data_IF_779807791711
#
_entry.id   IF_779807791711
#
_cell.length_a   1.000
_cell.length_b   1.000
_cell.length_c   1.000
_cell.angle_alpha   90.00
_cell.angle_beta   90.00
_cell.angle_gamma   90.00
#
_symmetry.space_group_name_H-M   'P 1'
#
loop_
_entity.id
_entity.type
_entity.pdbx_description
1 polymer ?
#
# COMPACT_ATOMS: atom_id res chain seq x y z
N UNK A 1 19.27 -23.66 -7.68
CA UNK A 1 17.58 -23.44 -7.23
C UNK A 1 17.73 -24.02 -6.10
N UNK A 2 16.89 -23.03 -5.09
CA UNK A 2 16.52 -23.39 -3.82
C UNK A 2 15.88 -24.55 -3.59
N UNK A 3 15.70 -25.19 -2.80
CA UNK A 3 14.64 -26.38 -2.33
C UNK A 3 13.15 -25.58 -1.82
N UNK A 4 11.94 -25.62 -1.86
CA UNK A 4 11.13 -24.69 -1.64
C UNK A 4 10.98 -25.51 0.23
N UNK A 5 10.87 -24.18 0.54
CA UNK A 5 10.50 -24.40 2.29
C UNK A 5 9.31 -23.58 2.97
N UNK A 6 8.25 -24.32 3.49
CA UNK A 6 6.48 -23.64 3.79
C UNK A 6 7.28 -22.14 4.30
N UNK A 7 6.34 -21.17 4.33
CA UNK A 7 5.85 -19.86 4.79
C UNK A 7 5.90 -20.07 6.50
N UNK A 8 6.14 -19.05 6.71
CA UNK A 8 6.23 -18.99 8.75
C UNK A 8 4.68 -18.75 9.23
N UNK A 9 4.13 -18.07 8.51
CA UNK A 9 2.47 -17.49 8.65
C UNK A 9 1.92 -18.55 7.74
N UNK A 10 1.08 -19.45 7.73
CA UNK A 10 0.50 -20.36 7.16
C UNK A 10 -1.35 -20.55 7.44
N UNK A 11 -2.54 -19.82 6.16
CA UNK A 11 -3.53 -19.81 6.35
C UNK A 11 -4.44 -20.74 6.24
N UNK A 12 -5.18 -21.47 7.91
CA UNK A 12 -5.48 -22.11 8.33
C UNK A 12 -7.36 -21.82 8.38
N UNK A 13 -8.59 -23.03 8.37
CA UNK A 13 -9.77 -22.75 7.80
C UNK A 13 -10.01 -22.20 9.72
N UNK A 14 -10.50 -20.79 9.24
CA UNK A 14 -11.33 -20.30 10.68
C UNK A 14 -10.21 -18.98 10.83
N UNK A 15 -9.14 -19.10 10.73
CA UNK A 15 -7.97 -18.30 11.16
C UNK A 15 -8.09 -16.50 10.45
N UNK A 16 -7.90 -16.09 11.18
CA UNK A 16 -7.71 -14.31 11.36
C UNK A 16 -6.79 -14.34 9.68
N UNK A 17 -6.02 -15.18 9.00
CA UNK A 17 -5.73 -14.64 7.71
C UNK A 17 -6.35 -15.61 6.60
N UNK A 18 -7.49 -16.43 6.97
CA UNK A 18 -8.45 -16.71 5.79
C UNK A 18 -9.44 -15.35 5.76
N UNK A 19 -9.39 -14.91 4.18
CA UNK A 19 -10.35 -14.18 3.44
C UNK A 19 -11.50 -14.35 3.27
N UNK A 20 -12.71 -13.62 3.19
CA UNK A 20 -13.90 -14.14 2.50
C UNK A 20 -14.03 -13.48 1.51
N UNK A 21 -13.43 -14.37 0.40
CA UNK A 21 -13.18 -14.10 -0.80
C UNK A 21 -14.41 -14.21 -1.52
N UNK A 22 -15.67 -14.68 -1.10
CA UNK A 22 -17.40 -14.38 -1.99
C UNK A 22 -17.51 -13.42 -1.55
N UNK A 23 -17.55 -12.53 -0.50
CA UNK A 23 -17.71 -10.93 -0.33
C UNK A 23 -17.12 -10.06 -1.03
N UNK A 24 -15.71 -10.32 -0.90
CA UNK A 24 -14.93 -9.33 -1.52
C UNK A 24 -15.13 -9.69 -3.32
N UNK A 25 -15.52 -10.76 -3.88
CA UNK A 25 -15.78 -10.94 -5.19
C UNK A 25 -16.88 -10.37 -5.24
N UNK A 26 -18.59 -10.32 -4.63
CA UNK A 26 -19.25 -9.20 -5.06
C UNK A 26 -19.19 -8.12 -4.83
N UNK A 27 -18.62 -7.36 -4.18
CA UNK A 27 -17.99 -6.07 -4.30
C UNK A 27 -17.63 -6.00 -5.52
N UNK A 28 -16.28 -6.75 -6.06
CA UNK A 28 -16.13 -6.46 -7.04
C UNK A 28 -16.22 -6.81 -8.50
N UNK A 29 -17.53 -6.84 -8.19
CA UNK A 29 -18.77 -7.91 -9.96
C UNK A 29 -20.09 -7.23 -9.95
N UNK A 30 -20.48 -6.76 -8.58
CA UNK A 30 -21.44 -5.82 -8.53
C UNK A 30 -21.73 -4.42 -8.76
N UNK A 31 -20.80 -4.22 -9.89
CA UNK A 31 -20.05 -2.87 -10.69
C UNK A 31 -21.94 -1.66 -10.39
N UNK A 32 -22.53 -2.23 -10.80
CA UNK A 32 -24.70 -1.13 -11.17
C UNK A 32 -24.75 -1.13 -9.35
N UNK A 33 -24.16 -1.76 -8.39
CA UNK A 33 -24.65 -1.13 -7.04
C UNK A 33 -22.87 -0.19 -6.49
N UNK A 34 -22.63 0.03 -7.01
CA UNK A 34 -21.55 1.07 -6.82
C UNK A 34 -21.87 2.34 -7.13
N UNK A 35 -21.86 3.49 -6.69
CA UNK A 35 -21.65 5.14 -6.67
C UNK A 35 -20.62 5.74 -6.87
N UNK A 36 -19.47 6.24 -8.16
CA UNK A 36 -18.51 6.84 -7.92
C UNK A 36 -18.96 7.97 -7.43
N UNK A 37 -18.38 8.63 -6.54
CA UNK A 37 -18.48 9.63 -5.55
C UNK A 37 -17.82 10.57 -5.62
N UNK A 38 -16.43 10.40 -5.51
CA UNK A 38 -15.07 11.34 -6.19
C UNK A 38 -13.98 10.62 -6.78
N UNK A 39 -13.69 11.65 -7.85
CA UNK A 39 -12.07 11.06 -9.01
C UNK A 39 -11.40 12.34 -8.84
N UNK A 40 -10.11 11.82 -8.74
CA UNK A 40 -8.78 12.76 -9.31
C UNK A 40 -7.95 12.53 -9.66
N UNK A 41 -6.71 13.59 -10.20
CA UNK A 41 -5.61 12.73 -10.64
C UNK A 41 -4.63 13.61 -9.77
N UNK A 42 -3.89 13.11 -9.31
CA UNK A 42 -2.19 13.10 -8.77
C UNK A 42 -1.15 13.70 -9.85
N UNK A 43 -0.91 15.09 -9.99
CA UNK A 43 -0.30 15.16 -11.04
C UNK A 43 1.19 14.51 -10.55
N UNK A 44 2.53 14.68 -11.84
CA UNK A 44 3.66 14.18 -11.57
C UNK A 44 4.47 14.88 -10.40
N UNK A 45 5.40 14.03 -9.73
CA UNK A 45 6.36 14.26 -8.80
C UNK A 45 5.74 15.03 -7.70
N UNK A 46 4.67 14.57 -7.13
CA UNK A 46 3.58 15.26 -6.24
C UNK A 46 2.97 14.15 -5.59
N UNK A 47 2.43 14.76 -4.03
CA UNK A 47 1.69 13.76 -3.69
C UNK A 47 0.17 14.18 -2.92
N UNK A 48 -0.71 13.52 -3.07
CA UNK A 48 -1.77 13.68 -2.14
C UNK A 48 -2.47 13.30 -1.60
N UNK A 49 -3.36 13.52 -0.44
CA UNK A 49 -3.90 12.70 0.96
C UNK A 49 -5.35 13.24 0.72
N UNK A 50 -6.40 11.41 1.04
CA UNK A 50 -8.10 11.59 0.82
C UNK A 50 -8.52 11.18 1.97
N UNK A 51 -9.82 10.99 2.25
CA UNK A 51 -10.48 9.89 2.77
C UNK A 51 -10.92 9.25 2.35
N UNK A 52 -11.17 8.06 2.84
CA UNK A 52 -12.25 6.71 2.34
C UNK A 52 -12.99 6.55 3.63
N UNK A 53 -14.02 6.19 3.69
CA UNK A 53 -14.96 5.95 4.37
C UNK A 53 -15.12 4.13 4.62
N UNK A 54 -14.95 3.50 5.62
CA UNK A 54 -15.34 2.34 5.78
C UNK A 54 -16.17 1.57 5.08
N UNK A 55 -16.59 0.78 4.67
CA UNK A 55 -17.21 -0.04 3.70
C UNK A 55 -17.50 0.34 2.02
N UNK A 56 -16.56 1.54 1.79
CA UNK A 56 -16.15 2.24 0.81
C UNK A 56 -15.06 1.14 -0.13
N UNK A 57 -15.42 1.37 -1.43
CA UNK A 57 -13.94 0.94 -2.68
C UNK A 57 -13.26 2.34 -2.64
N UNK A 58 -11.89 2.19 -3.16
CA UNK A 58 -11.09 3.12 -4.49
C UNK A 58 -9.99 2.32 -5.17
N UNK A 59 -9.89 3.13 -6.12
CA UNK A 59 -9.08 2.60 -7.21
C UNK A 59 -7.89 3.71 -7.22
N UNK A 60 -6.96 2.83 -7.24
CA UNK A 60 -5.72 3.62 -8.04
C UNK A 60 -5.52 3.66 -9.28
N UNK A 61 -5.28 4.38 -10.12
CA UNK A 61 -5.22 3.95 -11.47
C UNK A 61 -4.45 4.65 -12.76
N UNK A 62 -4.11 4.29 -13.63
CA UNK A 62 -2.86 5.19 -14.50
C UNK A 62 -3.38 5.38 -16.05
N UNK A 63 -4.58 6.41 -15.87
CA UNK A 63 -5.08 7.03 -16.74
C UNK A 63 -4.46 7.43 -18.18
N UNK A 64 -3.07 8.08 -17.82
CA UNK A 64 -2.26 8.01 -19.10
C UNK A 64 -1.53 7.16 -19.65
N UNK A 65 -1.38 5.95 -18.97
CA UNK A 65 -0.20 4.74 -19.31
C UNK A 65 0.76 5.12 -17.99
N UNK A 66 1.95 4.07 -17.75
CA UNK A 66 2.63 3.37 -17.11
C UNK A 66 3.41 4.72 -16.10
N UNK A 67 3.05 4.70 -14.70
CA UNK A 67 3.46 5.43 -13.91
C UNK A 67 3.04 4.68 -12.38
N UNK A 68 4.37 4.38 -11.78
CA UNK A 68 4.95 3.95 -10.07
C UNK A 68 4.37 4.78 -9.23
N UNK A 69 3.48 4.52 -8.24
CA UNK A 69 3.21 5.18 -7.23
C UNK A 69 3.13 4.44 -5.54
N UNK A 70 3.73 5.47 -4.79
CA UNK A 70 4.22 5.00 -3.51
C UNK A 70 2.80 5.37 -2.50
N UNK A 71 2.27 4.47 -2.06
CA UNK A 71 1.21 4.78 -1.05
C UNK A 71 1.28 4.62 0.35
N UNK A 72 0.51 5.36 1.23
CA UNK A 72 0.52 5.16 2.39
C UNK A 72 -1.05 5.11 3.00
N UNK A 73 -1.03 4.59 3.79
CA UNK A 73 -2.62 4.71 4.67
C UNK A 73 -2.66 4.55 6.12
N UNK A 74 -3.52 5.36 6.60
CA UNK A 74 -3.74 5.70 7.62
C UNK A 74 -4.95 5.17 8.50
N UNK A 75 -5.28 5.05 9.99
CA UNK A 75 -6.73 5.37 10.50
C UNK A 75 -7.09 6.68 10.42
N UNK A 76 -8.47 7.11 9.67
CA UNK A 76 -8.46 8.36 9.86
C UNK A 76 -8.14 9.11 10.92
N UNK A 77 -9.10 8.33 12.29
CA UNK A 77 -9.81 8.67 13.53
C UNK A 77 -8.44 8.70 14.51
N UNK A 78 -7.04 7.77 14.24
CA UNK A 78 -5.76 7.81 14.95
C UNK A 78 -4.97 7.18 14.20
N UNK A 79 -3.73 8.24 13.86
CA UNK A 79 -2.73 8.01 12.75
C UNK A 79 -1.52 7.42 13.34
N UNK A 80 -1.98 6.62 14.49
CA UNK A 80 -0.87 5.84 15.43
C UNK A 80 -0.92 4.91 14.67
N UNK A 81 -1.83 4.28 13.98
CA UNK A 81 -2.39 3.06 13.52
C UNK A 81 -2.33 3.40 11.75
N UNK A 82 -1.12 3.19 11.58
CA UNK A 82 -0.96 3.20 10.32
C UNK A 82 -0.47 1.25 9.25
N UNK A 83 -0.30 1.57 7.86
CA UNK A 83 0.08 0.49 7.49
C UNK A 83 1.46 -0.11 7.60
N UNK A 84 1.66 -1.27 8.25
CA UNK A 84 2.91 -1.87 8.58
C UNK A 84 3.81 -2.98 7.32
N UNK A 85 4.32 -2.09 6.73
CA UNK A 85 4.99 -3.03 5.19
C UNK A 85 5.95 -4.23 5.48
N UNK A 86 6.35 -4.40 6.69
CA UNK A 86 7.12 -5.93 7.03
C UNK A 86 6.28 -6.72 7.72
N UNK A 87 4.97 -6.20 8.15
CA UNK A 87 4.26 -7.04 8.85
C UNK A 87 3.63 -7.77 7.71
N UNK A 88 2.43 -6.60 6.86
CA UNK A 88 1.94 -7.32 5.66
C UNK A 88 2.61 -8.14 4.66
N UNK A 89 4.03 -8.12 4.60
CA UNK A 89 4.51 -8.86 3.72
C UNK A 89 5.14 -10.44 4.35
N UNK A 90 4.99 -10.44 5.48
CA UNK A 90 4.96 -11.83 6.42
C UNK A 90 3.67 -12.37 6.68
N UNK A 91 2.73 -11.68 6.40
CA UNK A 91 1.16 -12.04 6.87
C UNK A 91 0.76 -12.34 5.27
N UNK A 92 1.24 -11.94 4.03
CA UNK A 92 0.22 -11.70 2.71
C UNK A 92 1.92 -12.01 1.62
N UNK A 93 3.00 -11.33 1.85
CA UNK A 93 3.78 -11.48 0.50
C UNK A 93 4.31 -10.26 0.36
N UNK A 94 5.38 -10.82 -0.50
CA UNK A 94 6.68 -9.25 -0.51
C UNK A 94 6.20 -8.69 -1.75
N UNK A 95 5.08 -9.20 -2.11
CA UNK A 95 4.10 -8.14 -3.41
C UNK A 95 2.99 -8.70 -2.83
N UNK A 96 1.87 -7.83 -3.44
CA UNK A 96 0.59 -8.28 -2.64
C UNK A 96 -0.56 -7.69 -4.34
N UNK A 97 -1.89 -8.87 -4.15
CA UNK A 97 -2.26 -8.50 -5.25
C UNK A 97 -3.93 -8.80 -4.59
N UNK A 98 -5.03 -9.15 -5.51
CA UNK A 98 -6.25 -9.53 -5.13
C UNK A 98 -6.58 -10.48 -3.99
N UNK A 99 -7.19 -10.16 -3.05
CA UNK A 99 -7.82 -10.71 -1.70
C UNK A 99 -6.67 -10.54 -0.81
N UNK A 100 -5.22 -9.82 -0.85
CA UNK A 100 -4.47 -9.54 -0.38
C UNK A 100 -4.69 -8.54 0.75
N UNK A 101 -4.18 -8.35 2.11
CA UNK A 101 -4.75 -7.21 2.86
C UNK A 101 -3.48 -6.68 3.79
N UNK A 102 -3.19 -4.80 3.58
CA UNK A 102 -2.31 -4.24 4.12
C UNK A 102 -3.15 -3.90 5.64
N UNK A 103 -2.10 -4.28 6.42
CA UNK A 103 -2.01 -4.74 7.94
C UNK A 103 -1.56 -3.53 8.58
N UNK A 104 -1.87 -3.28 9.73
CA UNK A 104 -1.73 -1.54 10.66
C UNK A 104 -1.16 -2.22 11.48
N UNK A 105 -0.33 -1.44 12.29
CA UNK A 105 1.09 -1.17 13.20
C UNK A 105 0.49 -1.66 14.54
N UNK A 106 1.66 -2.35 15.67
CA UNK A 106 1.45 -2.62 16.46
C UNK A 106 0.92 -0.93 17.37
N UNK A 107 0.06 -1.40 18.64
CA UNK A 107 -0.32 -2.58 19.29
C UNK A 107 -1.71 -2.72 18.63
N UNK A 108 -2.25 -2.27 17.43
CA UNK A 108 -3.30 -2.31 16.17
C UNK A 108 -3.79 -3.31 15.80
N UNK A 109 -2.99 -3.92 14.96
CA UNK A 109 -2.64 -4.93 14.23
C UNK A 109 -4.19 -5.76 13.67
N UNK A 110 -4.50 -4.71 12.71
CA UNK A 110 -5.82 -5.16 12.09
C UNK A 110 -6.05 -4.96 10.43
N UNK A 111 -6.33 -5.32 9.49
CA UNK A 111 -6.32 -4.88 7.86
C UNK A 111 -7.42 -3.63 8.20
N UNK A 112 -6.27 -2.79 7.44
CA UNK A 112 -6.43 -0.65 6.97
C UNK A 112 -7.81 -1.29 5.56
N UNK A 113 -7.18 -2.42 4.84
CA UNK A 113 -7.66 -2.19 3.65
C UNK A 113 -7.28 -3.80 3.18
N UNK A 114 -8.28 -4.23 2.10
CA UNK A 114 -8.86 -5.18 1.23
C UNK A 114 -8.39 -4.83 -0.12
N UNK A 115 -7.35 -5.79 -0.75
CA UNK A 115 -7.33 -5.45 -2.27
C UNK A 115 -8.63 -6.34 -2.72
N UNK A 116 -9.62 -5.63 -3.37
CA UNK A 116 -10.68 -6.42 -4.60
C UNK A 116 -10.66 -6.85 -5.41
N UNK A 117 -9.59 -5.77 -6.54
CA UNK A 117 -9.41 -6.49 -7.71
C UNK A 117 -7.87 -5.57 -8.19
N UNK A 118 -7.31 -6.26 -9.21
CA UNK A 118 -5.88 -5.92 -9.57
C UNK A 118 -5.87 -6.21 -11.17
N UNK A 119 -6.38 -5.08 -11.86
CA UNK A 119 -6.11 -5.29 -13.47
C UNK A 119 -4.74 -6.00 -14.07
N UNK A 120 -3.81 -5.74 -13.14
CA UNK A 120 -2.74 -6.80 -13.73
C UNK A 120 -2.40 -8.51 -12.88
N UNK A 121 -2.86 -8.68 -12.07
CA UNK A 121 -2.83 -9.78 -11.40
C UNK A 121 -2.51 -10.88 -12.55
N UNK A 122 -2.46 -10.99 -13.85
CA UNK A 122 -2.11 -12.39 -14.81
C UNK A 122 -0.59 -11.68 -15.02
N UNK A 123 -0.04 -10.83 -14.42
CA UNK A 123 1.82 -10.05 -14.88
C UNK A 123 2.33 -11.70 -14.29
N UNK A 124 1.98 -12.23 -12.75
CA UNK A 124 2.76 -13.67 -12.14
C UNK A 124 4.05 -13.33 -11.88
N UNK A 125 4.98 -13.89 -12.09
CA UNK A 125 6.28 -13.73 -11.86
C UNK A 125 7.44 -13.43 -13.43
N UNK A 126 8.36 -12.56 -13.75
CA UNK A 126 9.01 -12.48 -14.35
C UNK A 126 10.16 -13.13 -14.74
N UNK A 127 10.80 -13.30 -15.81
CA UNK A 127 12.01 -13.97 -16.33
C UNK A 127 13.38 -13.79 -15.19
N UNK A 128 13.23 -13.07 -14.06
CA UNK A 128 14.32 -12.29 -13.13
C UNK A 128 13.48 -12.65 -12.05
N UNK A 129 12.11 -13.00 -11.56
CA UNK A 129 11.88 -13.37 -10.29
C UNK A 129 11.09 -11.70 -9.61
N UNK A 130 10.81 -11.03 -11.11
CA UNK A 130 9.84 -9.67 -10.82
C UNK A 130 8.77 -9.43 -10.30
N UNK A 131 7.85 -9.06 -9.50
CA UNK A 131 6.82 -8.95 -9.31
C UNK A 131 6.14 -7.72 -9.10
N UNK A 132 4.65 -7.53 -9.08
CA UNK A 132 4.15 -6.21 -9.26
C UNK A 132 3.84 -5.66 -7.62
N UNK A 133 3.54 -4.58 -7.20
CA UNK A 133 2.92 -3.66 -6.01
C UNK A 133 3.46 -4.34 -4.88
N UNK A 134 4.81 -3.77 -4.70
CA UNK A 134 5.83 -4.38 -3.77
C UNK A 134 5.50 -3.81 -2.32
N UNK A 135 6.06 -4.52 -1.07
CA UNK A 135 6.29 -4.26 0.44
C UNK A 135 7.69 -4.70 0.59
N UNK A 136 8.69 -4.63 -0.53
CA UNK A 136 10.16 -4.79 -0.51
C UNK A 136 11.11 -3.16 0.08
N UNK A 137 10.54 -2.26 -0.49
CA UNK A 137 11.26 -1.39 -0.88
C UNK A 137 11.10 -0.03 0.32
N UNK A 138 11.08 1.11 0.55
CA UNK A 138 10.75 1.86 1.57
C UNK A 138 10.03 2.95 1.05
N UNK A 139 10.53 3.42 0.19
CA UNK A 139 10.78 4.60 -0.77
C UNK A 139 11.79 5.75 -1.28
N UNK A 140 11.59 6.03 -2.25
CA UNK A 140 12.55 7.03 -2.43
C UNK A 140 12.86 8.39 -1.71
N UNK A 141 13.37 9.07 -1.27
CA UNK A 141 13.67 10.21 -0.13
C UNK A 141 14.97 10.66 -0.49
N UNK A 142 14.63 12.06 -0.26
CA UNK A 142 16.09 13.35 -0.23
C UNK A 142 17.23 13.29 0.82
N UNK A 143 17.06 12.19 1.38
CA UNK A 143 18.33 11.94 2.63
C UNK A 143 19.25 10.83 2.05
N UNK A 144 18.67 9.80 1.53
CA UNK A 144 19.86 8.63 0.84
C UNK A 144 20.34 9.51 -0.87
N UNK A 145 19.44 10.33 -1.36
CA UNK A 145 19.69 11.09 -2.77
C UNK A 145 20.89 12.18 -2.03
N UNK A 146 20.96 12.96 -0.78
CA UNK A 146 21.79 13.69 -0.56
C UNK A 146 22.93 13.16 0.02
N UNK A 147 22.88 11.85 0.67
CA UNK A 147 24.11 11.10 0.81
C UNK A 147 24.84 10.44 -0.05
N UNK A 148 24.07 9.96 -1.79
CA UNK A 148 24.82 9.45 -2.58
C UNK A 148 25.08 10.14 -3.62
N UNK A 149 24.20 11.42 -3.83
CA UNK A 149 24.70 12.40 -4.78
C UNK A 149 25.85 13.85 -4.28
N UNK A 150 25.24 14.44 -3.12
CA UNK A 150 25.37 15.60 -2.17
C UNK A 150 24.41 16.93 -2.76
N UNK A 151 23.52 16.42 -3.51
CA UNK A 151 22.43 17.18 -3.73
C UNK A 151 21.29 17.52 -3.35
N UNK A 152 20.37 18.16 -2.83
CA UNK A 152 19.15 18.48 -2.87
C UNK A 152 18.02 17.92 -3.98
N UNK A 153 17.03 17.49 -3.93
CA UNK A 153 16.00 17.59 -4.54
C UNK A 153 14.79 17.13 -4.05
N UNK A 154 13.65 18.17 -3.70
CA UNK A 154 12.23 18.00 -2.69
C UNK A 154 11.48 17.20 -3.24
N UNK A 155 11.42 16.36 -4.52
CA UNK A 155 10.23 16.09 -5.21
C UNK A 155 10.53 14.81 -5.36
N UNK A 156 10.84 13.79 -3.82
CA UNK A 156 11.07 12.85 -3.72
C UNK A 156 9.41 11.89 -3.14
N UNK A 157 9.34 10.91 -3.16
CA UNK A 157 7.89 10.16 -2.31
C UNK A 157 7.76 10.47 -1.25
N UNK A 158 9.09 10.47 -0.44
CA UNK A 158 9.32 10.90 1.00
C UNK A 158 8.54 12.45 1.14
N UNK A 159 9.46 13.11 0.29
CA UNK A 159 8.96 14.54 0.42
C UNK A 159 7.35 14.82 -0.15
N UNK A 160 6.75 13.93 -0.74
CA UNK A 160 5.33 14.36 -1.73
C UNK A 160 4.94 14.16 -0.57
N UNK A 161 5.12 12.83 -0.17
CA UNK A 161 4.33 12.11 0.97
C UNK A 161 3.78 13.24 2.32
N UNK A 162 4.97 13.71 2.80
CA UNK A 162 5.02 14.20 4.08
C UNK A 162 4.19 15.91 3.65
N UNK A 163 4.35 16.25 2.32
CA UNK A 163 3.10 17.75 2.12
C UNK A 163 2.10 17.42 2.33
N UNK A 164 1.73 16.10 1.60
CA UNK A 164 0.45 16.01 1.34
C UNK A 164 -0.15 15.36 2.58
N UNK A 165 0.37 15.32 3.35
CA UNK A 165 -0.48 14.67 4.94
C UNK A 165 -0.37 15.67 6.30
N UNK A 166 0.60 17.10 5.59
CA UNK A 166 0.41 18.35 6.39
C UNK A 166 -0.83 19.15 6.75
N UNK A 167 -1.54 19.00 5.57
CA UNK A 167 -3.29 19.47 5.83
C UNK A 167 -4.38 18.73 6.97
N UNK A 168 -3.75 17.22 6.95
CA UNK A 168 -4.38 16.87 7.64
C UNK A 168 -3.73 16.61 8.99
N UNK A 169 -2.71 17.67 9.92
CA UNK A 169 -2.64 17.31 11.02
C UNK A 169 -0.87 16.39 11.12
N UNK A 170 -0.75 15.97 10.08
CA UNK A 170 0.53 14.91 10.26
C UNK A 170 1.77 15.84 10.10
N UNK A 171 2.67 14.95 10.48
CA UNK A 171 4.34 15.27 9.89
C UNK A 171 4.96 14.57 9.39
N UNK A 172 6.06 14.55 8.61
CA UNK A 172 6.97 13.39 8.48
C UNK A 172 7.53 12.18 8.97
N UNK A 173 7.18 12.35 10.38
CA UNK A 173 7.27 11.26 11.31
C UNK A 173 6.27 10.47 10.95
N UNK A 174 4.82 10.69 10.55
CA UNK A 174 3.89 10.00 10.39
C UNK A 174 4.12 8.77 8.76
N UNK A 175 5.04 9.71 8.03
CA UNK A 175 5.19 9.08 7.06
C UNK A 175 5.77 7.77 7.40
N UNK A 176 5.94 6.63 6.60
CA UNK A 176 6.14 5.46 6.91
C UNK A 176 6.72 4.51 5.39
N UNK A 177 6.93 3.09 5.62
CA UNK A 177 7.45 2.60 4.70
C UNK A 177 5.51 1.97 3.35
N UNK A 178 5.83 2.13 2.32
CA UNK A 178 4.95 2.35 1.73
C UNK A 178 4.52 0.65 0.99
N UNK A 179 2.94 1.02 -0.14
CA UNK A 179 3.48 0.14 -0.85
C UNK A 179 3.56 0.53 -2.01
N UNK A 180 4.27 -0.18 -2.76
CA UNK A 180 4.80 0.12 -4.35
C UNK A 180 3.74 0.05 -5.72
N UNK A 181 3.04 0.64 -5.61
CA UNK A 181 1.61 0.13 -6.62
C UNK A 181 2.35 0.35 -7.92
N UNK A 182 1.83 -0.41 -8.76
CA UNK A 182 2.73 -0.72 -10.01
C UNK A 182 3.84 -0.74 -10.48
N UNK A 183 5.04 -0.81 -9.86
CA UNK A 183 6.31 -0.88 -9.57
C UNK A 183 6.58 -2.69 -9.59
N UNK A 184 7.47 -2.88 -10.94
CA UNK A 184 7.95 -4.47 -10.83
C UNK A 184 9.19 -4.15 -9.98
N UNK A 185 9.15 -5.31 -9.41
CA UNK A 185 10.16 -5.32 -8.06
C UNK A 185 10.77 -6.58 -7.78
N UNK A 186 11.85 -7.28 -7.52
CA UNK A 186 12.47 -8.40 -6.70
C UNK A 186 13.66 -7.98 -6.20
N UNK A 187 14.29 -9.21 -5.74
CA UNK A 187 15.62 -9.91 -5.13
C UNK A 187 16.25 -10.36 -5.91
N UNK A 188 17.45 -9.65 -6.33
CA UNK A 188 18.37 -10.50 -7.83
C UNK A 188 19.34 -11.61 -6.75
N UNK A 189 20.10 -12.92 -7.84
CA UNK A 189 20.48 -14.16 -7.14
C UNK A 189 21.82 -13.70 -5.62
N UNK A 190 21.61 -12.91 -5.50
CA UNK A 190 22.81 -12.36 -4.64
C UNK A 190 22.10 -11.05 -3.44
N UNK A 191 20.50 -11.32 -3.34
CA UNK A 191 19.54 -11.23 -2.54
C UNK A 191 19.40 -9.51 -2.31
N UNK A 192 19.70 -8.66 -3.57
CA UNK A 192 19.93 -7.32 -3.75
C UNK A 192 18.98 -6.65 -4.46
N UNK A 193 18.33 -5.56 -4.44
CA UNK A 193 16.83 -4.91 -4.40
C UNK A 193 17.19 -4.59 -5.85
N UNK A 194 16.32 -4.93 -6.66
CA UNK A 194 15.95 -4.66 -8.02
C UNK A 194 15.06 -3.65 -8.62
N UNK A 195 14.66 -3.28 -9.56
CA UNK A 195 13.33 -2.13 -10.28
C UNK A 195 13.15 -2.56 -11.77
N UNK A 196 12.23 -2.79 -12.11
CA UNK A 196 11.95 -2.14 -13.44
C UNK A 196 10.74 -2.08 -13.93
N UNK A 197 10.84 -1.67 -15.48
CA UNK A 197 9.54 -0.75 -15.86
C UNK A 197 8.39 -1.44 -15.54
N UNK A 198 7.48 -0.52 -15.16
CA UNK A 198 6.40 -0.98 -15.03
C UNK A 198 5.20 -1.31 -15.97
N UNK A 199 4.77 -2.44 -16.33
CA UNK A 199 4.31 -3.03 -17.20
C UNK A 199 2.66 -2.37 -17.69
N UNK A 200 2.32 -1.72 -16.40
CA UNK A 200 1.12 -1.27 -16.68
C UNK A 200 0.70 -0.14 -17.90
N UNK A 201 -0.12 0.14 -18.16
CA UNK A 201 -1.27 0.79 -19.55
C UNK A 201 -2.13 1.38 -19.18
N UNK A 202 -2.18 2.39 -20.04
CA UNK A 202 -3.76 3.37 -20.01
C UNK A 202 -5.01 2.34 -19.29
N UNK A 203 -5.96 2.82 -18.24
CA UNK A 203 -6.12 2.61 -17.44
C UNK A 203 -6.64 0.58 -16.91
N UNK A 204 -4.96 0.57 -16.32
CA UNK A 204 -5.32 -0.36 -15.43
C UNK A 204 -4.93 0.38 -13.94
N UNK A 205 -5.74 -0.71 -13.21
CA UNK A 205 -5.66 -0.41 -12.12
C UNK A 205 -6.05 -1.00 -10.81
N UNK A 206 -5.54 -0.94 -9.50
CA UNK A 206 -5.58 -1.49 -7.90
C UNK A 206 -7.02 -1.39 -7.20
N UNK A 207 -8.12 -2.01 -6.80
CA UNK A 207 -8.75 -1.54 -6.37
C UNK A 207 -8.89 -1.78 -4.67
N UNK A 208 -9.43 -1.44 -4.12
CA UNK A 208 -9.06 -1.84 -2.48
C UNK A 208 -10.55 -1.75 -1.66
N UNK A 209 -10.56 -2.03 -0.87
CA UNK A 209 -11.84 -2.03 0.12
C UNK A 209 -11.68 -1.79 1.36
N UNK A 210 -11.91 -0.43 1.54
CA UNK A 210 -11.63 0.06 3.19
C UNK A 210 -12.52 -0.87 4.53
N UNK A 211 -11.62 -1.32 5.50
CA UNK A 211 -11.81 -1.83 5.93
C UNK A 211 -12.22 -1.70 7.47
N UNK A 212 -12.04 0.03 7.31
CA UNK A 212 -11.64 1.10 8.23
C UNK A 212 -11.76 2.56 7.81
N UNK A 213 -12.81 3.71 8.74
CA UNK A 213 -12.48 4.94 8.10
C UNK A 213 -10.86 5.26 8.25
N UNK A 214 -10.59 5.26 6.72
CA UNK A 214 -8.55 5.78 6.70
C UNK A 214 -8.48 7.15 5.50
N UNK A 215 -7.31 7.05 6.30
CA UNK A 215 -6.36 8.50 5.03
C UNK A 215 -5.45 7.43 4.37
N UNK A 216 -5.97 7.61 3.41
CA UNK A 216 -4.86 7.52 2.27
C UNK A 216 -3.97 8.84 1.68
N UNK A 217 -2.71 8.28 1.26
CA UNK A 217 -2.39 9.68 1.12
C UNK A 217 -1.11 8.27 -0.08
N UNK A 218 -0.84 9.37 -2.04
CA UNK A 218 -0.03 8.85 -3.00
C UNK A 218 0.48 9.78 -3.27
N UNK A 219 1.71 9.17 -3.52
CA UNK A 219 2.93 10.24 -4.56
C UNK A 219 2.69 9.56 -5.65
N UNK A 220 3.15 10.01 -6.91
CA UNK A 220 3.41 9.97 -7.88
C UNK A 220 4.78 10.07 -8.46
N UNK A 221 5.63 8.76 -8.46
CA UNK A 221 6.99 8.56 -8.54
C UNK A 221 7.40 9.19 -9.36
N UNK A 222 8.70 10.23 -8.97
CA UNK A 222 9.45 11.14 -9.92
C UNK A 222 10.27 10.10 -10.97
N UNK A 223 10.49 8.80 -10.41
CA UNK A 223 10.66 7.68 -11.67
C UNK A 223 10.27 7.49 -12.42
N UNK A 224 8.77 7.89 -12.34
CA UNK A 224 7.94 7.83 -13.71
C UNK A 224 7.26 6.17 -13.78
N UNK A 225 7.46 5.39 -14.89
CA UNK A 225 7.14 4.03 -15.21
C UNK A 225 8.73 3.45 -15.03
N UNK A 226 9.88 3.93 -14.43
CA UNK A 226 11.34 3.24 -14.01
C UNK A 226 11.81 2.46 -15.30
N UNK A 227 11.30 2.71 -16.32
CA UNK A 227 12.51 2.46 -17.86
C UNK A 227 13.56 3.24 -18.11
N UNK A 228 13.39 4.14 -17.29
CA UNK A 228 15.17 4.83 -17.05
C UNK A 228 15.84 4.51 -16.09
N UNK A 229 17.29 4.61 -16.38
CA UNK A 229 18.34 4.65 -15.33
C UNK A 229 18.51 5.97 -14.64
N UNK A 230 18.51 5.61 -13.24
CA UNK A 230 18.04 6.79 -12.60
C UNK A 230 19.91 6.91 -11.81
N UNK A 231 20.24 5.84 -11.79
CA UNK A 231 22.10 5.98 -11.33
C UNK A 231 22.87 5.56 -12.24
N UNK A 232 23.88 5.46 -12.31
CA UNK A 232 25.28 4.80 -13.00
C UNK A 232 25.45 5.83 -13.78
N UNK A 233 26.54 5.61 -15.02
CA UNK A 233 26.78 6.29 -15.91
C UNK A 233 25.49 7.27 -17.18
N UNK A 234 24.43 6.19 -16.86
CA UNK A 234 23.59 6.07 -18.04
C UNK A 234 22.38 6.64 -17.18
N UNK A 235 22.46 7.45 -16.37
CA UNK A 235 21.78 8.27 -15.50
C UNK A 235 21.10 9.65 -16.51
N UNK A 236 19.44 9.90 -16.23
CA UNK A 236 19.15 10.33 -17.29
C UNK A 236 17.78 10.96 -16.06
N UNK A 237 17.28 12.67 -16.05
CA UNK A 237 16.15 12.42 -15.09
C UNK A 237 15.09 11.87 -15.86
N UNK A 238 14.09 11.18 -15.03
CA UNK A 238 12.98 10.54 -15.74
C UNK A 238 11.43 11.32 -15.78
N UNK A 239 12.01 12.61 -16.43
CA UNK A 239 10.93 13.48 -16.00
C UNK A 239 9.94 13.19 -17.62
N UNK A 240 10.46 12.77 -18.71
CA UNK A 240 9.84 12.53 -19.82
C UNK A 240 9.11 11.20 -19.77
N UNK A 241 9.34 10.26 -18.53
CA UNK A 241 8.59 9.03 -18.54
C UNK A 241 7.63 9.04 -17.10
N UNK A 242 7.21 10.38 -16.54
CA UNK A 242 6.66 10.65 -15.35
C UNK A 242 4.93 10.84 -16.21
N UNK A 243 3.96 10.51 -15.25
CA UNK A 243 2.66 10.67 -15.31
C UNK A 243 1.91 10.66 -14.57
N UNK A 244 0.47 11.22 -14.60
CA UNK A 244 -0.44 11.40 -13.06
C UNK A 244 -1.22 9.81 -12.91
N UNK A 245 -1.41 9.72 -11.76
CA UNK A 245 -2.39 8.99 -11.23
C UNK A 245 -3.53 9.39 -11.05
N UNK A 246 -4.38 8.22 -11.36
CA UNK A 246 -5.68 8.57 -10.87
C UNK A 246 -6.27 7.90 -10.02
N UNK A 247 -7.26 8.44 -9.16
CA UNK A 247 -7.93 8.00 -7.82
C UNK A 247 -9.34 7.84 -8.24
N UNK A 248 -10.17 6.74 -7.58
CA UNK A 248 -11.59 6.61 -8.00
C UNK A 248 -12.21 6.11 -6.37
N UNK A 249 -13.16 7.00 -6.05
CA UNK A 249 -13.89 6.60 -4.72
C UNK A 249 -15.21 6.10 -4.82
N UNK A 250 -15.55 5.01 -4.78
CA UNK A 250 -17.11 4.61 -4.79
C UNK A 250 -17.58 3.92 -3.70
N UNK A 251 -19.41 4.81 -3.19
CA UNK A 251 -19.90 4.18 -1.96
C UNK A 251 -20.55 3.18 -2.93
N UNK A 252 -20.41 2.18 -1.69
CA UNK A 252 -21.40 0.93 -2.09
C UNK A 252 -22.77 0.88 -1.40
N UNK A 253 -23.44 -0.08 -2.36
CA UNK A 253 -25.20 -0.04 -1.72
C UNK A 253 -24.88 -0.86 -0.30
N UNK A 254 -25.52 -0.81 1.01
CA UNK A 254 -25.33 -1.32 2.07
C UNK A 254 -25.73 -2.65 1.78
N UNK A 255 -26.58 -3.33 0.77
CA UNK A 255 -26.83 -4.64 0.50
C UNK A 255 -25.29 -5.70 0.16
N UNK A 256 -24.70 -4.84 -0.78
CA UNK A 256 -23.34 -5.48 -0.86
C UNK A 256 -22.65 -5.83 0.25
N UNK A 257 -22.75 -4.93 1.92
CA UNK A 257 -21.90 -4.98 2.97
C UNK A 257 -22.57 -6.37 3.50
N UNK A 258 -23.52 -6.56 3.36
CA UNK A 258 -24.33 -7.79 4.16
C UNK A 258 -23.57 -9.06 4.70
N UNK A 259 -23.16 -8.91 6.08
CA UNK A 259 -22.30 -10.08 6.67
C UNK A 259 -21.02 -9.53 7.28
N UNK A 260 -20.76 -8.30 6.95
CA UNK A 260 -19.59 -7.64 7.01
C UNK A 260 -19.74 -7.01 8.07
N UNK A 261 -18.33 -7.01 9.31
CA UNK A 261 -18.65 -5.75 9.93
C UNK A 261 -16.32 -5.38 9.84
N UNK A 262 -16.75 -4.05 10.15
CA UNK A 262 -15.22 -3.72 10.45
C UNK A 262 -14.51 -4.39 11.38
N UNK A 263 -13.31 -4.83 11.16
CA UNK A 263 -12.79 -5.22 11.89
C UNK A 263 -12.08 -4.59 13.20
N UNK A 264 -12.00 -5.59 14.76
CA UNK A 264 -11.31 -4.86 15.75
C UNK A 264 -9.81 -4.96 15.70
N UNK A 265 -9.61 -4.24 16.28
CA UNK A 265 -8.23 -4.62 17.17
C UNK A 265 -7.56 -5.72 17.48
N UNK A 266 -6.65 -6.07 17.42
CA UNK A 266 -5.66 -7.54 18.20
C UNK A 266 -6.02 -7.12 19.44
N UNK A 267 -6.96 -8.00 19.68
CA UNK A 267 -7.56 -8.76 21.51
C UNK A 267 -6.31 -8.44 22.57
N UNK A 268 -4.99 -8.44 22.47
CA UNK A 268 -3.87 -8.60 23.29
C UNK A 268 -3.95 -7.41 24.38
N UNK A 269 -3.82 -7.97 25.75
CA UNK A 269 -4.59 -7.13 26.83
C UNK A 269 -3.11 -6.70 27.23
N UNK A 270 -2.16 -6.30 26.48
CA UNK A 270 -1.21 -5.30 26.62
C UNK A 270 0.01 -5.41 28.22
N UNK A 271 -0.59 -6.58 29.22
CA UNK A 271 0.32 -6.92 30.15
C UNK A 271 1.94 -6.75 30.09
N UNK A 272 2.24 -7.29 28.64
CA UNK A 272 3.66 -7.96 28.20
C UNK A 272 4.19 -8.54 29.59
N UNK A 273 3.44 -9.66 29.99
CA UNK A 273 4.26 -10.56 31.58
C UNK A 273 4.40 -9.79 32.95
N UNK A 274 4.18 -8.49 32.73
CA UNK A 274 4.16 -7.64 33.75
C UNK A 274 3.22 -7.65 34.61
N UNK A 275 3.64 -8.86 36.01
CA UNK A 275 2.49 -8.45 37.35
C UNK A 275 2.63 -7.74 38.29
N UNK A 276 1.62 -6.92 38.21
CA UNK A 276 1.29 -5.21 39.27
C UNK A 276 1.21 -6.18 40.71
N UNK A 277 2.17 -6.18 41.52
CA UNK A 277 1.73 -6.77 42.94
C UNK A 277 0.15 -5.73 43.40
N UNK A 278 -0.56 -6.59 43.95
CA UNK A 278 -1.86 -6.00 44.17
C UNK A 278 -1.52 -5.04 45.56
N UNK A 279 -1.70 -4.00 45.21
CA UNK A 279 -1.21 -2.76 46.38
C UNK A 279 -2.03 -2.90 47.47
N UNK A 280 -1.40 -2.69 49.02
CA UNK A 280 -2.02 -3.15 50.25
C UNK A 280 -3.59 -2.63 50.92
N UNK A 281 -3.83 -1.71 49.87
CA UNK A 281 -5.05 -1.10 49.71
C UNK A 281 -6.38 -1.87 49.11
N UNK A 282 -5.63 -2.35 48.22
CA UNK A 282 -6.78 -3.58 47.47
C UNK A 282 -7.21 -4.92 48.20
N UNK A 283 -6.97 -4.67 49.48
CA UNK A 283 -7.29 -6.15 50.28
C UNK A 283 -9.18 -5.88 50.86
#
# INVERSE_FOLDING_TARGET
MYKDYPAAYQTTKGSALQVDQAFYARLRERKEARTLIEQFEIPIRTGRAWKVPAGHLFRVTTPHGPQVGDFNVWNAHDPRERMWAARTRQLQGAHVSTYDRLWSNLPFLRPLLTITDDSLADYGIDEHGGRLHDLLGTRCDPYVNKMLTGEDFHHHCHSNLTRAVLPHGLTEFDVHDVLNIFQCTGLNHDDLYFMKACPAKPGDYLEFFAEIDVLCALSTCPGGDLSLAMWGPEAQDPLSVCRPLGVEIYRVEDSLLEGWESPKRAAYQGQHGLTLPKPSWEQ
#
